data_IF_766034835583
#
_entry.id   IF_766034835583
#
_cell.length_a   1.000
_cell.length_b   1.000
_cell.length_c   1.000
_cell.angle_alpha   90.00
_cell.angle_beta   90.00
_cell.angle_gamma   90.00
#
_symmetry.space_group_name_H-M   'P 1'
#
loop_
_entity.id
_entity.type
_entity.pdbx_description
1 polymer ?
#
# COMPACT_ATOMS: atom_id res chain seq x y z
N UNK A 1 2.35 -15.68 12.03
CA UNK A 1 1.66 -14.60 12.58
C UNK A 1 2.49 -13.21 12.44
N UNK A 2 2.19 -12.45 11.66
CA UNK A 2 3.05 -11.59 11.63
C UNK A 2 3.30 -10.25 12.95
N UNK A 3 4.80 -10.24 13.37
CA UNK A 3 4.98 -9.48 14.45
C UNK A 3 5.45 -7.98 14.10
N UNK A 4 5.08 -7.06 14.65
CA UNK A 4 4.87 -5.48 14.53
C UNK A 4 6.76 -5.50 14.38
N UNK A 5 6.83 -4.29 13.29
CA UNK A 5 7.79 -3.94 12.96
C UNK A 5 8.07 -2.69 14.47
N UNK A 6 9.59 -2.26 14.67
CA UNK A 6 10.24 -1.27 15.87
C UNK A 6 10.20 -0.21 14.53
N UNK A 7 9.94 1.06 15.52
CA UNK A 7 10.05 2.35 14.84
C UNK A 7 11.27 2.88 13.80
N UNK A 8 12.28 2.12 14.63
CA UNK A 8 13.90 2.08 13.61
C UNK A 8 13.45 1.28 12.33
N UNK A 9 12.93 0.22 12.26
CA UNK A 9 12.56 -0.72 11.00
C UNK A 9 11.95 -0.31 10.52
N UNK A 10 10.73 0.59 10.59
CA UNK A 10 9.85 0.84 9.89
C UNK A 10 10.41 2.42 9.14
N UNK A 11 11.13 3.17 9.97
CA UNK A 11 12.18 4.46 9.44
C UNK A 11 12.83 4.50 8.48
N UNK A 12 13.74 2.85 8.55
CA UNK A 12 14.48 2.44 7.13
C UNK A 12 14.35 2.02 6.23
N UNK A 13 12.95 1.43 6.08
CA UNK A 13 12.41 0.93 5.20
C UNK A 13 11.49 1.97 3.87
N UNK A 14 10.99 2.90 4.93
CA UNK A 14 10.57 3.93 4.23
C UNK A 14 11.88 5.15 3.54
N UNK A 15 12.97 5.12 4.26
CA UNK A 15 13.85 5.76 3.53
C UNK A 15 13.87 6.00 1.99
N UNK A 16 14.20 5.31 1.51
CA UNK A 16 14.19 5.26 -0.03
C UNK A 16 12.43 4.80 -0.55
N UNK A 17 11.42 5.02 -0.33
CA UNK A 17 10.61 4.78 -0.42
C UNK A 17 9.45 5.56 -0.77
N UNK A 18 8.44 5.47 -1.60
CA UNK A 18 7.80 6.70 -2.40
C UNK A 18 6.81 6.70 -1.13
N UNK A 19 6.47 5.42 0.00
CA UNK A 19 5.58 5.30 1.08
C UNK A 19 5.85 6.27 1.84
N UNK A 20 4.70 6.65 2.61
CA UNK A 20 4.35 7.72 3.78
C UNK A 20 3.54 6.98 4.65
N UNK A 21 4.55 7.19 6.29
CA UNK A 21 3.84 6.51 7.19
C UNK A 21 2.64 7.66 7.53
N UNK A 22 1.46 7.28 7.89
CA UNK A 22 0.10 7.79 8.35
C UNK A 22 -0.16 6.94 9.68
N UNK A 23 -0.04 7.21 10.87
CA UNK A 23 -0.74 6.59 12.08
C UNK A 23 -0.09 4.93 11.97
N UNK A 24 -0.72 4.20 11.89
CA UNK A 24 -0.49 2.97 11.90
C UNK A 24 -0.57 2.42 10.84
N UNK A 25 -0.41 2.83 9.62
CA UNK A 25 -0.27 2.60 8.54
C UNK A 25 0.66 3.06 7.48
N UNK A 26 0.64 2.84 5.94
CA UNK A 26 1.88 3.36 5.11
C UNK A 26 0.73 3.56 4.00
N UNK A 27 1.05 4.77 3.35
CA UNK A 27 -0.18 5.35 2.46
C UNK A 27 1.19 5.90 0.86
N UNK A 28 0.20 5.39 -0.45
CA UNK A 28 0.92 6.15 -1.26
C UNK A 28 -0.29 6.58 -2.20
N UNK A 29 0.01 7.55 -2.56
CA UNK A 29 -1.05 7.99 -4.06
C UNK A 29 -0.52 7.85 -4.88
N UNK A 30 -1.36 7.27 -6.38
CA UNK A 30 -0.76 7.43 -7.85
C UNK A 30 -1.47 8.48 -8.30
N UNK A 31 -1.19 9.10 -9.61
CA UNK A 31 -1.74 9.78 -10.72
C UNK A 31 -1.84 9.39 -11.74
N UNK A 32 -2.95 9.29 -12.58
CA UNK A 32 -3.31 8.49 -13.80
C UNK A 32 -3.82 9.52 -14.77
N UNK A 33 -3.26 9.16 -16.17
CA UNK A 33 -3.96 9.91 -16.94
C UNK A 33 -5.41 10.26 -17.26
N UNK A 34 -6.05 9.58 -16.59
CA UNK A 34 -7.34 9.51 -16.72
C UNK A 34 -8.20 8.36 -16.41
N UNK A 35 -9.46 8.84 -15.82
CA UNK A 35 -10.19 8.04 -14.89
C UNK A 35 -10.04 5.71 -15.02
N UNK A 36 -10.27 5.73 -16.54
CA UNK A 36 -9.86 4.34 -16.99
C UNK A 36 -8.78 3.52 -16.70
N UNK A 37 -7.48 4.75 -16.52
CA UNK A 37 -6.50 3.94 -16.28
C UNK A 37 -5.91 3.76 -14.53
N UNK A 38 -7.22 4.70 -13.80
CA UNK A 38 -6.62 4.68 -12.42
C UNK A 38 -7.71 3.32 -12.23
N UNK A 39 -8.84 2.49 -12.98
CA UNK A 39 -9.51 1.66 -12.65
C UNK A 39 -8.73 0.30 -13.09
N UNK A 40 -8.17 0.66 -13.93
CA UNK A 40 -7.01 -1.01 -14.34
C UNK A 40 -6.24 -1.30 -13.06
N UNK A 41 -5.71 0.11 -12.37
CA UNK A 41 -4.40 0.02 -11.82
C UNK A 41 -5.29 -0.75 -10.65
N UNK A 42 -6.62 -0.10 -10.18
CA UNK A 42 -7.14 -0.66 -8.86
C UNK A 42 -7.50 -2.15 -9.01
N UNK A 43 -7.75 -2.86 -10.18
CA UNK A 43 -8.35 -3.63 -10.81
C UNK A 43 -6.27 -4.66 -10.11
N UNK A 44 -5.94 -4.13 -11.02
CA UNK A 44 -4.32 -5.20 -10.50
C UNK A 44 -4.12 -4.86 -9.08
N UNK A 45 -4.58 -4.32 -8.35
CA UNK A 45 -4.27 -3.92 -7.20
C UNK A 45 -4.64 -5.32 -6.42
N UNK A 46 -6.18 -4.83 -6.93
CA UNK A 46 -7.15 -5.97 -6.21
C UNK A 46 -6.66 -7.86 -6.25
N UNK A 47 -6.08 -8.10 -7.84
CA UNK A 47 -5.38 -9.09 -7.89
C UNK A 47 -4.00 -9.41 -6.91
N UNK A 48 -3.82 -8.72 -6.98
CA UNK A 48 -2.48 -8.89 -5.97
C UNK A 48 -2.47 -9.28 -4.53
N UNK A 49 -3.47 -8.25 -4.35
CA UNK A 49 -3.93 -8.41 -2.91
C UNK A 49 -4.91 -9.66 -2.45
N UNK A 50 -5.81 -10.13 -3.19
CA UNK A 50 -6.03 -11.29 -3.04
C UNK A 50 -5.51 -12.66 -3.68
N UNK A 51 -4.05 -12.73 -4.05
CA UNK A 51 -3.00 -13.65 -4.31
C UNK A 51 -2.66 -13.61 -2.92
N UNK A 52 -2.08 -12.65 -2.57
CA UNK A 52 -1.16 -12.83 -0.96
C UNK A 52 -2.58 -12.40 0.42
N UNK A 53 -3.60 -12.59 0.02
CA UNK A 53 -4.46 -12.17 1.05
C UNK A 53 -4.29 -11.39 2.28
N UNK A 54 -3.70 -10.31 1.74
CA UNK A 54 -3.41 -9.17 2.01
C UNK A 54 -3.88 -7.85 1.60
N UNK A 55 -4.92 -7.29 2.10
CA UNK A 55 -5.53 -5.78 1.25
C UNK A 55 -5.27 -4.93 1.70
N UNK A 56 -5.00 -3.75 0.71
CA UNK A 56 -5.21 -2.51 1.57
C UNK A 56 -6.41 -1.94 1.47
N UNK A 57 -6.31 -0.83 1.74
CA UNK A 57 -7.46 0.31 1.50
C UNK A 57 -7.01 1.20 0.41
N UNK A 58 -8.43 0.64 -0.23
CA UNK A 58 -8.18 1.81 -1.66
C UNK A 58 -9.21 2.96 -2.08
N UNK A 59 -8.58 4.03 -1.88
CA UNK A 59 -9.48 5.33 -2.17
C UNK A 59 -9.54 5.89 -3.72
N UNK A 60 -9.73 5.95 -4.61
CA UNK A 60 -10.26 6.39 -5.77
C UNK A 60 -10.83 7.77 -5.54
N UNK A 61 -9.71 9.20 -5.88
CA UNK A 61 -10.32 10.26 -5.55
C UNK A 61 -9.63 11.44 -6.76
N UNK A 62 -10.41 12.52 -7.22
CA UNK A 62 -9.78 13.42 -7.97
C UNK A 62 -10.26 12.52 -9.24
N UNK A 63 -11.02 11.70 -9.43
CA UNK A 63 -11.09 10.88 -11.08
C UNK A 63 -10.07 9.92 -11.19
N UNK A 64 -9.06 10.24 -11.05
CA UNK A 64 -7.79 9.91 -11.96
C UNK A 64 -6.58 10.05 -10.74
N UNK A 65 -7.06 9.70 -9.12
CA UNK A 65 -5.67 9.56 -8.28
C UNK A 65 -5.99 8.38 -8.00
N UNK A 66 -5.36 7.63 -7.27
CA UNK A 66 -5.15 6.64 -6.37
C UNK A 66 -4.64 6.23 -4.83
N UNK A 67 -5.05 6.43 -3.75
CA UNK A 67 -4.64 6.27 -2.93
C UNK A 67 -4.52 5.15 -2.16
N UNK A 68 -3.11 4.12 -1.97
CA UNK A 68 -3.38 3.39 -1.27
C UNK A 68 -3.18 3.15 -0.11
N UNK A 69 -3.56 2.21 1.40
CA UNK A 69 -3.26 2.52 2.37
C UNK A 69 -2.97 0.75 2.75
N UNK A 70 -1.52 0.69 3.75
CA UNK A 70 -1.71 -0.65 4.26
C UNK A 70 -1.57 -0.70 5.22
N UNK A 71 -1.93 -1.13 6.43
CA UNK A 71 -1.69 -2.08 7.60
C UNK A 71 -1.99 -3.63 8.04
N UNK A 72 -1.76 -3.68 8.93
CA UNK A 72 -1.92 -5.38 9.74
C UNK A 72 -2.80 -4.82 10.90
N UNK A 73 -4.35 -4.94 10.51
CA UNK A 73 -5.21 -5.12 11.65
C UNK A 73 -5.13 -6.09 12.72
N UNK A 74 -4.90 -7.19 12.57
CA UNK A 74 -4.53 -8.35 13.22
C UNK A 74 -3.62 -8.07 14.56
N UNK A 75 -2.36 -7.57 14.01
CA UNK A 75 -1.22 -7.49 14.41
C UNK A 75 -1.28 -6.20 15.05
N UNK A 76 -2.03 -5.08 15.34
CA UNK A 76 -2.14 -3.39 15.37
C UNK A 76 -1.50 -2.50 14.34
N UNK A 77 -0.78 -2.67 14.05
CA UNK A 77 0.06 -1.72 13.27
C UNK A 77 1.08 -2.20 11.92
N UNK A 78 1.90 -1.90 11.95
CA UNK A 78 2.97 -2.43 10.20
C UNK A 78 3.93 -3.31 11.10
N UNK A 79 3.64 -4.35 9.78
CA UNK A 79 4.49 -5.66 9.54
C UNK A 79 5.29 -5.66 8.82
N UNK A 80 5.66 -6.68 8.10
CA UNK A 80 6.82 -7.04 6.89
C UNK A 80 6.10 -7.44 6.18
N UNK A 81 5.14 -7.97 5.76
CA UNK A 81 4.12 -8.69 4.90
C UNK A 81 3.68 -7.26 4.39
N UNK A 82 3.10 -6.24 5.12
CA UNK A 82 2.92 -4.17 4.77
C UNK A 82 4.03 -4.21 3.97
N UNK A 83 4.83 -3.85 4.28
CA UNK A 83 6.17 -3.65 3.31
C UNK A 83 5.84 -4.41 1.95
N UNK A 84 6.11 -5.37 2.16
CA UNK A 84 6.16 -6.60 0.92
C UNK A 84 4.90 -6.79 0.01
N UNK A 85 4.20 -6.28 -0.14
CA UNK A 85 2.94 -5.58 -0.53
C UNK A 85 2.97 -4.10 -1.34
N UNK A 86 3.25 -3.75 -0.34
CA UNK A 86 4.13 -2.09 -0.70
C UNK A 86 4.81 -1.88 -2.21
N UNK A 87 6.13 -2.83 -1.59
CA UNK A 87 7.18 -3.12 -2.54
C UNK A 87 6.36 -3.60 -4.37
N UNK A 88 5.46 -4.70 -4.08
CA UNK A 88 4.56 -5.65 -5.04
C UNK A 88 3.59 -4.58 -5.89
N UNK A 89 3.07 -3.57 -4.83
CA UNK A 89 2.07 -2.21 -5.84
C UNK A 89 2.87 -1.30 -6.41
N UNK A 90 4.19 -1.01 -6.28
CA UNK A 90 5.10 -0.29 -6.51
C UNK A 90 5.43 -0.66 -8.62
N UNK A 91 5.48 -2.10 -8.48
CA UNK A 91 5.78 -2.41 -9.54
C UNK A 91 4.72 -2.64 -10.33
N UNK A 92 3.41 -2.31 -10.22
CA UNK A 92 2.14 -2.11 -11.34
C UNK A 92 2.16 -1.46 -11.83
N UNK A 93 2.97 0.56 -11.28
CA UNK A 93 2.81 1.01 -12.12
C UNK A 93 4.29 2.17 -11.82
#
# INVERSE_FOLDING_TARGET
MAELLSEGEIGSRLESSKWIREGDAIVRDWKFENFAEAIVFVNQVADVAEQANHHPNILVHGWNKVKLSLTNHSAGGLTEPDFEMARKFDQLS
#
